data_IF_041311832574
#
_entry.id   IF_041311832574
#
_cell.length_a   1.000
_cell.length_b   1.000
_cell.length_c   1.000
_cell.angle_alpha   90.00
_cell.angle_beta   90.00
_cell.angle_gamma   90.00
#
_symmetry.space_group_name_H-M   'P 1'
#
loop_
_entity.id
_entity.type
_entity.pdbx_description
1 polymer ?
#
# COMPACT_ATOMS: atom_id res chain seq x y z
N UNK A 1 -11.57 8.98 -54.16
CA UNK A 1 -10.82 8.82 -53.19
C UNK A 1 -11.04 7.52 -52.27
N UNK A 2 -10.03 6.85 -52.12
CA UNK A 2 -10.40 5.42 -51.43
C UNK A 2 -10.79 6.12 -50.15
N UNK A 3 -11.81 5.48 -49.33
CA UNK A 3 -11.47 5.73 -47.57
C UNK A 3 -10.34 5.15 -46.83
N UNK A 4 -9.59 4.31 -47.43
CA UNK A 4 -8.27 4.02 -47.05
C UNK A 4 -7.46 4.86 -46.76
N UNK A 5 -7.29 5.53 -47.84
CA UNK A 5 -6.05 6.86 -48.39
C UNK A 5 -6.42 7.71 -47.46
N UNK A 6 -7.62 8.02 -47.40
CA UNK A 6 -8.08 9.39 -46.18
C UNK A 6 -7.57 8.65 -44.61
N UNK A 7 -7.93 7.32 -44.15
CA UNK A 7 -8.08 7.22 -42.80
C UNK A 7 -5.72 6.82 -42.51
N UNK A 8 -5.62 6.71 -43.22
CA UNK A 8 -3.98 6.16 -43.01
C UNK A 8 -3.18 7.66 -42.25
N UNK A 9 -3.51 8.65 -42.91
CA UNK A 9 -2.81 9.82 -41.93
C UNK A 9 -3.13 10.04 -40.45
N UNK A 10 -4.77 9.89 -40.57
CA UNK A 10 -5.09 9.77 -39.15
C UNK A 10 -4.78 8.91 -38.48
N UNK A 11 -4.47 7.39 -38.64
CA UNK A 11 -3.55 6.32 -37.86
C UNK A 11 -2.54 6.90 -37.80
N UNK A 12 -1.61 7.52 -38.44
CA UNK A 12 0.01 7.69 -38.38
C UNK A 12 -0.10 8.36 -37.07
N UNK A 13 -1.10 9.96 -37.49
CA UNK A 13 -1.20 11.09 -36.21
C UNK A 13 -1.32 10.57 -34.78
N UNK A 14 -2.35 9.69 -34.62
CA UNK A 14 -3.19 8.75 -33.70
C UNK A 14 -2.08 8.15 -32.54
N UNK A 15 -1.15 7.58 -34.00
CA UNK A 15 -0.23 6.46 -33.47
C UNK A 15 1.08 7.31 -32.71
N UNK A 16 1.34 8.25 -33.29
CA UNK A 16 2.29 9.68 -32.95
C UNK A 16 1.85 9.92 -31.28
N UNK A 17 0.77 10.75 -31.60
CA UNK A 17 -0.04 10.79 -29.85
C UNK A 17 0.26 10.12 -28.79
N UNK A 18 -0.05 8.66 -29.28
CA UNK A 18 -0.26 7.59 -28.46
C UNK A 18 1.29 7.46 -27.58
N UNK A 19 1.91 7.17 -28.78
CA UNK A 19 3.45 7.33 -28.50
C UNK A 19 4.17 8.59 -27.48
N UNK A 20 3.81 9.53 -27.75
CA UNK A 20 4.58 10.82 -27.38
C UNK A 20 3.75 10.69 -25.51
N UNK A 21 2.15 10.29 -25.75
CA UNK A 21 1.56 10.49 -24.34
C UNK A 21 1.84 9.34 -23.39
N UNK A 22 2.64 8.01 -23.64
CA UNK A 22 3.35 6.99 -23.36
C UNK A 22 4.01 7.41 -22.52
N UNK A 23 4.92 7.60 -22.98
CA UNK A 23 6.54 8.24 -23.03
C UNK A 23 6.30 9.36 -21.60
N UNK A 24 5.50 10.12 -22.11
CA UNK A 24 5.56 11.47 -20.89
C UNK A 24 4.51 10.82 -19.62
N UNK A 25 3.55 10.02 -19.96
CA UNK A 25 3.06 9.12 -18.89
C UNK A 25 3.86 8.63 -17.60
N UNK A 26 4.94 7.73 -18.69
CA UNK A 26 5.64 6.66 -17.54
C UNK A 26 6.45 7.29 -17.32
N UNK A 27 7.35 8.36 -17.73
CA UNK A 27 8.68 9.18 -17.20
C UNK A 27 8.51 10.22 -16.73
N UNK A 28 8.23 11.48 -17.25
CA UNK A 28 8.11 12.55 -17.26
C UNK A 28 7.12 13.37 -16.11
N UNK A 29 5.69 12.45 -16.11
CA UNK A 29 4.69 13.27 -15.28
C UNK A 29 5.27 12.49 -13.66
N UNK A 30 5.61 11.36 -13.68
CA UNK A 30 6.11 11.07 -12.36
C UNK A 30 6.74 11.90 -11.69
N UNK A 31 8.19 12.52 -12.33
CA UNK A 31 9.26 12.87 -11.87
C UNK A 31 8.67 14.26 -11.35
N UNK A 32 7.88 15.09 -12.11
CA UNK A 32 6.78 16.11 -11.91
C UNK A 32 6.35 16.21 -10.96
N UNK A 33 5.52 14.76 -10.42
CA UNK A 33 4.35 14.84 -9.57
C UNK A 33 5.17 14.86 -8.20
N UNK A 34 6.86 14.45 -8.26
CA UNK A 34 7.53 14.53 -6.94
C UNK A 34 7.84 16.04 -6.04
N UNK A 35 8.56 16.61 -7.36
CA UNK A 35 8.33 18.16 -6.70
C UNK A 35 6.97 18.56 -6.16
N UNK A 36 5.72 18.71 -7.12
CA UNK A 36 4.31 18.55 -6.40
C UNK A 36 4.17 18.50 -5.12
N UNK A 37 4.36 16.90 -5.21
CA UNK A 37 3.89 16.36 -3.54
C UNK A 37 4.71 16.71 -2.49
N UNK A 38 6.35 16.82 -2.65
CA UNK A 38 7.31 17.92 -1.82
C UNK A 38 6.75 19.25 -1.57
N UNK A 39 6.25 19.91 -2.60
CA UNK A 39 5.71 21.45 -2.57
C UNK A 39 4.37 21.45 -1.30
N UNK A 40 3.38 19.97 -1.50
CA UNK A 40 2.09 20.24 -1.40
C UNK A 40 2.46 20.10 0.13
N UNK A 41 3.36 18.74 0.54
CA UNK A 41 3.58 18.53 1.93
C UNK A 41 4.10 19.62 2.81
N UNK A 42 4.84 20.61 2.42
CA UNK A 42 5.73 22.12 2.65
C UNK A 42 4.63 22.85 2.85
N UNK A 43 3.81 23.05 2.42
CA UNK A 43 2.58 24.42 2.44
C UNK A 43 1.36 24.01 2.82
N UNK A 44 0.88 22.77 2.00
CA UNK A 44 -0.72 22.54 2.95
C UNK A 44 -0.43 21.44 4.03
N UNK A 45 0.48 21.12 4.26
CA UNK A 45 0.29 20.22 5.29
C UNK A 45 1.51 21.08 7.15
N UNK A 46 1.12 22.44 7.15
CA UNK A 46 1.69 23.24 8.54
C UNK A 46 1.35 22.41 9.63
N UNK A 47 0.18 21.48 9.66
CA UNK A 47 0.47 20.50 10.70
C UNK A 47 0.32 19.04 9.76
N UNK A 48 1.11 18.60 9.94
CA UNK A 48 1.99 17.38 9.82
C UNK A 48 1.03 16.49 10.63
N UNK A 49 0.11 15.91 10.51
CA UNK A 49 -0.74 14.86 11.03
C UNK A 49 0.58 13.59 10.80
N UNK A 50 1.31 13.07 12.08
CA UNK A 50 2.78 12.60 12.08
C UNK A 50 1.93 11.11 12.21
N UNK A 51 0.90 11.03 11.92
CA UNK A 51 0.15 9.25 12.17
C UNK A 51 -0.68 9.06 10.96
N UNK A 52 -1.18 8.07 10.38
CA UNK A 52 -2.20 7.20 9.95
C UNK A 52 -2.67 6.77 10.47
N UNK A 53 -3.99 6.58 10.15
CA UNK A 53 -5.33 5.95 10.76
C UNK A 53 -5.95 4.63 10.34
N UNK A 54 -6.92 3.64 10.57
CA UNK A 54 -7.24 2.67 10.31
C UNK A 54 -6.34 1.83 9.13
N UNK A 55 -4.96 1.33 9.62
CA UNK A 55 -4.43 0.87 8.66
C UNK A 55 -4.84 -0.87 9.04
N UNK A 56 -5.18 -1.33 7.74
CA UNK A 56 -5.32 -2.83 7.68
C UNK A 56 -3.95 -3.69 6.83
N UNK A 57 -3.95 -4.44 7.24
CA UNK A 57 -2.57 -5.31 6.22
C UNK A 57 -2.70 -7.37 6.67
N UNK A 58 -2.45 -7.71 5.19
CA UNK A 58 -2.29 -9.16 5.72
C UNK A 58 -0.63 -9.28 6.12
N UNK A 59 -0.67 -9.51 6.98
CA UNK A 59 0.74 -9.50 7.31
C UNK A 59 1.87 -11.26 6.93
N UNK A 60 0.52 -12.08 6.66
CA UNK A 60 1.03 -13.42 6.46
C UNK A 60 -0.20 -13.97 5.72
N UNK A 61 -0.19 -15.06 4.89
CA UNK A 61 -1.43 -15.87 4.67
C UNK A 61 -2.45 -15.82 5.45
N UNK A 62 -4.04 -15.47 5.23
CA UNK A 62 -4.59 -15.76 6.71
C UNK A 62 -4.51 -14.97 7.49
N UNK A 63 -3.68 -14.72 8.08
CA UNK A 63 -3.13 -13.49 9.18
C UNK A 63 -3.49 -11.57 8.85
N UNK A 64 -4.16 -11.52 9.46
CA UNK A 64 -4.68 -9.96 9.44
C UNK A 64 -4.41 -9.26 10.44
N UNK A 65 -3.74 -8.33 9.94
CA UNK A 65 -3.30 -7.16 11.36
C UNK A 65 -4.04 -5.74 11.16
N UNK A 66 -4.59 -5.33 11.92
CA UNK A 66 -5.09 -3.64 12.39
C UNK A 66 -4.97 -3.25 13.25
N UNK A 67 -4.55 -1.63 12.73
CA UNK A 67 -4.29 -0.65 13.78
C UNK A 67 -4.93 0.72 13.89
N UNK A 68 -5.57 0.91 14.59
CA UNK A 68 -6.49 2.54 14.38
C UNK A 68 -5.88 3.68 14.63
N UNK A 69 -4.55 3.54 15.18
CA UNK A 69 -3.68 4.70 14.55
C UNK A 69 -2.27 4.41 14.59
N UNK A 70 -1.01 4.58 13.90
CA UNK A 70 0.14 5.00 13.58
C UNK A 70 1.14 5.94 13.90
N UNK A 71 1.52 6.23 15.01
CA UNK A 71 2.82 7.37 14.61
C UNK A 71 3.79 7.17 14.61
N UNK A 72 4.50 7.64 13.16
CA UNK A 72 5.86 7.51 12.30
C UNK A 72 6.71 8.02 13.76
N UNK A 73 6.91 8.94 14.47
CA UNK A 73 7.80 10.04 15.14
C UNK A 73 8.26 8.90 16.33
N UNK A 74 7.45 8.04 16.80
CA UNK A 74 7.71 7.14 18.20
C UNK A 74 7.41 5.67 17.81
N UNK A 75 7.46 5.07 16.76
CA UNK A 75 6.98 4.05 15.78
C UNK A 75 6.02 3.19 16.29
N UNK A 76 5.26 3.73 16.78
CA UNK A 76 4.34 3.20 18.18
C UNK A 76 2.56 2.93 17.36
N UNK A 77 2.11 1.85 17.29
CA UNK A 77 0.62 2.09 16.57
C UNK A 77 0.24 1.52 17.94
N UNK A 78 -1.38 2.41 17.75
CA UNK A 78 -2.35 2.10 18.81
C UNK A 78 -3.59 1.68 18.43
N UNK A 79 -4.24 0.40 19.45
CA UNK A 79 -5.51 -0.18 19.13
C UNK A 79 -5.28 -1.13 18.30
N UNK A 80 -4.07 -2.23 18.41
CA UNK A 80 -3.60 -3.16 17.36
C UNK A 80 -4.34 -4.13 17.28
N UNK A 81 -4.70 -5.00 16.39
CA UNK A 81 -5.65 -6.42 16.62
C UNK A 81 -4.94 -7.09 15.21
N UNK A 82 -4.42 -8.76 15.67
CA UNK A 82 -3.93 -9.27 14.86
C UNK A 82 -4.81 -10.98 14.64
N UNK A 83 -5.67 -10.73 13.98
CA UNK A 83 -6.38 -11.82 13.58
C UNK A 83 -5.89 -12.91 12.48
N UNK A 84 -5.80 -14.43 13.22
CA UNK A 84 -5.18 -15.41 12.60
C UNK A 84 -6.62 -16.53 11.99
N UNK A 85 -6.64 -16.45 10.87
CA UNK A 85 -7.75 -17.44 10.20
C UNK A 85 -6.94 -18.87 9.76
N UNK A 86 -7.65 -19.82 9.75
CA UNK A 86 -7.22 -21.00 9.36
C UNK A 86 -8.41 -21.59 8.85
N UNK A 87 -8.36 -22.61 7.22
CA UNK A 87 -9.79 -22.71 6.48
C UNK A 87 -11.07 -22.08 6.79
N UNK A 88 -10.65 -20.73 6.35
CA UNK A 88 -12.00 -19.47 6.85
C UNK A 88 -12.35 -18.85 7.96
N UNK A 89 -11.87 -20.04 9.81
CA UNK A 89 -12.27 -20.04 10.54
C UNK A 89 -11.29 -19.00 11.83
N UNK A 90 -12.01 -18.02 12.19
CA UNK A 90 -10.64 -17.41 13.21
C UNK A 90 -10.49 -18.15 14.03
N UNK A 91 -9.00 -18.66 14.67
CA UNK A 91 -8.22 -19.41 15.12
C UNK A 91 -8.04 -18.74 16.65
N UNK A 92 -7.35 -17.14 16.21
CA UNK A 92 -6.50 -16.63 17.01
C UNK A 92 -6.97 -14.84 16.80
N UNK A 93 -7.15 -14.43 17.73
CA UNK A 93 -7.23 -12.76 18.14
C UNK A 93 -6.64 -12.36 19.47
N UNK A 94 -5.43 -12.03 18.97
CA UNK A 94 -4.57 -10.52 19.55
C UNK A 94 -5.19 -9.62 19.85
N UNK A 95 -5.69 -8.54 20.68
CA UNK A 95 -5.82 -7.51 20.56
C UNK A 95 -4.45 -6.76 21.90
N UNK A 96 -3.99 -5.59 21.69
CA UNK A 96 -3.25 -4.72 22.23
C UNK A 96 -3.60 -3.79 22.52
N UNK A 97 -2.94 -2.68 23.43
CA UNK A 97 -3.41 -1.79 23.24
C UNK A 97 -2.13 -0.79 22.93
N UNK A 98 -1.06 -0.96 22.92
CA UNK A 98 -0.17 -0.14 22.00
C UNK A 98 0.60 -1.27 21.65
N UNK A 99 1.59 -1.13 20.16
CA UNK A 99 2.54 -1.82 19.72
C UNK A 99 3.56 -0.90 19.55
N UNK A 100 4.97 -1.30 19.71
CA UNK A 100 6.31 -0.45 18.99
C UNK A 100 7.21 -1.13 18.32
N UNK A 101 7.32 -0.55 17.32
CA UNK A 101 8.06 -1.17 16.18
C UNK A 101 9.94 -1.29 17.19
N UNK A 102 10.64 -2.30 17.18
CA UNK A 102 11.99 -2.55 17.53
C UNK A 102 12.77 -1.79 16.19
N UNK A 103 13.50 -0.97 16.32
CA UNK A 103 14.42 -0.32 15.24
C UNK A 103 15.91 -1.31 14.72
N UNK A 104 15.75 -2.06 16.30
CA UNK A 104 17.36 -2.71 16.17
C UNK A 104 17.44 -4.01 15.69
N UNK A 105 16.13 -4.68 15.28
CA UNK A 105 15.57 -6.59 14.76
C UNK A 105 15.01 -5.85 13.88
N UNK A 106 14.77 -6.30 12.50
CA UNK A 106 13.75 -6.70 11.51
C UNK A 106 12.80 -7.08 11.90
N UNK A 107 11.63 -6.51 11.73
CA UNK A 107 10.04 -7.03 12.02
C UNK A 107 10.23 -7.52 13.27
N UNK A 108 10.54 -7.24 14.04
CA UNK A 108 10.25 -7.43 15.45
C UNK A 108 9.60 -6.05 16.26
N UNK A 109 8.23 -6.26 17.07
CA UNK A 109 7.01 -5.76 17.40
C UNK A 109 7.34 -5.75 18.78
N UNK A 110 7.49 -4.62 19.72
CA UNK A 110 7.45 -5.06 21.31
C UNK A 110 5.52 -4.84 21.78
N UNK A 111 4.79 -5.34 22.07
CA UNK A 111 3.21 -5.92 22.20
C UNK A 111 2.79 -5.35 23.61
N UNK A 112 1.92 -4.45 24.04
CA UNK A 112 2.00 -4.34 25.44
C UNK A 112 0.34 -3.93 25.84
N UNK A 113 -0.14 -4.62 26.87
CA UNK A 113 -1.48 -4.99 27.62
C UNK A 113 -1.85 -5.42 26.42
N UNK A 114 -1.74 -6.55 26.22
CA UNK A 114 -2.14 -7.27 25.34
C UNK A 114 -3.17 -8.86 26.00
N UNK A 115 -4.26 -9.22 24.83
CA UNK A 115 -5.11 -10.09 25.53
C UNK A 115 -4.94 -11.04 23.89
N UNK A 116 -4.69 -12.66 24.10
CA UNK A 116 -4.85 -13.41 23.27
C UNK A 116 -5.87 -14.07 23.55
N UNK A 117 -6.84 -14.31 22.63
CA UNK A 117 -8.08 -15.16 22.81
C UNK A 117 -7.25 -16.69 21.34
N UNK A 118 -7.79 -17.97 22.11
CA UNK A 118 -7.46 -18.67 21.19
C UNK A 118 -8.59 -19.44 21.37
N UNK A 119 -9.07 -20.01 19.73
CA UNK A 119 -10.11 -20.60 19.96
C UNK A 119 -9.83 -22.20 19.36
N UNK A 120 -10.07 -23.00 20.09
CA UNK A 120 -10.15 -24.68 19.69
C UNK A 120 -11.37 -25.20 19.10
N UNK A 121 -11.99 -25.29 18.50
CA UNK A 121 -13.29 -25.58 18.52
C UNK A 121 -14.41 -24.85 19.17
N UNK A 122 -14.91 -25.15 20.14
CA UNK A 122 -15.83 -24.82 21.01
C UNK A 122 -15.35 -24.38 22.59
N UNK A 123 -13.96 -24.72 22.49
CA UNK A 123 -13.04 -23.84 23.54
C UNK A 123 -12.28 -23.00 23.72
N UNK A 124 -12.56 -22.27 24.40
CA UNK A 124 -11.51 -20.55 24.37
C UNK A 124 -10.76 -20.40 25.30
N UNK A 125 -9.39 -20.12 25.31
CA UNK A 125 -8.74 -19.87 25.96
C UNK A 125 -8.54 -18.37 26.06
N UNK A 126 -8.43 -17.83 27.18
CA UNK A 126 -7.51 -16.16 26.93
C UNK A 126 -6.51 -15.89 27.92
N UNK A 127 -5.52 -15.63 27.52
CA UNK A 127 -4.70 -15.03 27.67
C UNK A 127 -4.12 -13.90 27.85
N UNK A 128 -4.07 -13.17 28.92
CA UNK A 128 -3.51 -11.91 29.18
C UNK A 128 -1.62 -11.60 29.58
N UNK A 129 -1.53 -10.56 29.35
CA UNK A 129 -0.29 -10.12 29.72
C UNK A 129 0.14 -8.51 29.23
N UNK A 130 1.28 -7.72 30.49
CA UNK A 130 2.05 -6.43 29.73
C UNK A 130 2.64 -6.21 29.15
N UNK A 131 3.22 -7.17 28.07
CA UNK A 131 4.57 -7.48 27.35
C UNK A 131 4.13 -8.57 26.91
N UNK A 132 4.82 -8.64 25.67
CA UNK A 132 5.34 -9.40 24.52
C UNK A 132 6.44 -9.51 23.38
N UNK A 133 7.25 -9.93 22.92
CA UNK A 133 7.71 -9.63 22.14
C UNK A 133 7.69 -10.47 21.00
N UNK A 134 7.43 -9.83 19.69
CA UNK A 134 7.10 -10.74 18.62
C UNK A 134 7.29 -10.62 16.94
N UNK A 135 7.40 -11.22 16.58
CA UNK A 135 8.09 -11.06 15.01
C UNK A 135 6.77 -10.99 14.21
N UNK A 136 6.48 -10.01 13.82
CA UNK A 136 5.19 -9.71 12.70
C UNK A 136 5.98 -9.45 11.39
N UNK A 137 5.71 -9.80 10.17
CA UNK A 137 6.22 -10.01 9.10
C UNK A 137 5.42 -8.13 8.33
N UNK A 138 5.59 -6.85 8.85
CA UNK A 138 5.51 -5.73 9.24
C UNK A 138 6.40 -4.63 9.14
N UNK A 139 6.52 -3.92 8.24
CA UNK A 139 7.44 -2.79 8.41
C UNK A 139 6.74 -1.23 8.54
N UNK A 140 7.05 -0.41 8.91
CA UNK A 140 6.61 0.68 9.24
C UNK A 140 6.42 1.71 7.57
N UNK A 141 6.87 1.05 7.20
CA UNK A 141 7.31 1.22 5.69
C UNK A 141 5.94 1.23 4.71
N UNK A 142 5.30 -0.24 4.90
CA UNK A 142 4.87 -0.82 4.46
C UNK A 142 2.88 -0.29 4.61
N UNK A 143 2.91 0.36 5.70
CA UNK A 143 1.97 1.40 5.28
C UNK A 143 1.98 3.17 5.81
N UNK A 144 2.92 3.61 5.79
CA UNK A 144 3.34 5.10 5.80
C UNK A 144 3.35 5.54 4.07
N UNK A 145 2.44 4.40 3.56
CA UNK A 145 2.62 4.70 1.87
C UNK A 145 1.46 6.44 2.03
N UNK A 146 2.15 7.60 1.90
CA UNK A 146 1.54 8.78 1.59
C UNK A 146 0.67 8.97 0.74
N UNK A 147 -0.56 9.08 0.63
CA UNK A 147 -1.76 9.36 -0.34
C UNK A 147 -0.76 9.90 -1.67
N UNK A 148 -1.02 9.68 -3.25
CA UNK A 148 -0.21 9.90 -4.05
C UNK A 148 0.78 9.01 -4.57
N UNK A 149 1.57 8.44 -3.41
CA UNK A 149 2.97 8.04 -3.68
C UNK A 149 3.06 6.84 -5.05
N UNK A 150 2.08 6.52 -5.59
CA UNK A 150 1.58 5.66 -6.36
C UNK A 150 2.02 6.74 -7.83
N UNK A 151 1.78 7.51 -7.65
CA UNK A 151 1.67 9.17 -9.01
C UNK A 151 3.36 9.46 -9.02
N UNK A 152 4.27 9.11 -8.18
CA UNK A 152 5.61 9.75 -8.02
C UNK A 152 6.28 8.64 -8.55
N UNK A 153 6.15 7.21 -9.04
CA UNK A 153 7.20 6.15 -8.95
C UNK A 153 6.68 6.20 -10.42
N UNK A 154 8.00 5.78 -11.13
CA UNK A 154 8.53 5.38 -12.87
C UNK A 154 7.33 3.76 -12.98
N UNK A 155 6.59 4.09 -14.44
CA UNK A 155 5.75 2.46 -14.31
C UNK A 155 7.17 1.44 -14.06
N UNK A 156 8.74 1.29 -14.31
CA UNK A 156 9.22 0.55 -14.17
C UNK A 156 9.30 0.49 -12.50
N UNK A 157 9.61 1.57 -11.58
CA UNK A 157 9.48 1.14 -10.23
C UNK A 157 7.79 0.90 -9.85
N UNK A 158 7.48 1.23 -10.48
CA UNK A 158 5.61 1.07 -9.89
C UNK A 158 5.32 -0.55 -10.04
N UNK A 159 5.86 -1.14 -11.15
CA UNK A 159 5.86 -2.69 -11.61
C UNK A 159 6.96 -3.31 -10.23
N UNK A 160 7.93 -2.84 -10.12
CA UNK A 160 9.01 -3.83 -9.51
C UNK A 160 8.05 -3.77 -7.70
N UNK A 161 7.52 -2.63 -7.57
CA UNK A 161 6.97 -2.45 -6.20
C UNK A 161 5.96 -3.25 -5.95
N UNK A 162 4.68 -3.64 -6.97
CA UNK A 162 3.75 -4.21 -7.23
C UNK A 162 3.93 -5.80 -6.80
N UNK A 163 5.01 -6.10 -7.92
CA UNK A 163 5.82 -7.56 -7.42
C UNK A 163 6.26 -7.75 -5.97
N UNK A 164 6.89 -7.20 -5.64
CA UNK A 164 7.45 -7.01 -4.22
C UNK A 164 6.12 -7.19 -3.16
N UNK A 165 5.46 -6.36 -3.36
CA UNK A 165 4.00 -6.01 -2.17
C UNK A 165 3.38 -7.57 -2.88
N UNK A 166 3.19 -7.79 -3.96
CA UNK A 166 2.54 -9.22 -3.89
C UNK A 166 3.14 -10.50 -3.66
N UNK A 167 4.01 -10.72 -3.46
CA UNK A 167 5.12 -11.56 -2.72
C UNK A 167 4.77 -11.84 -1.06
N UNK A 168 4.50 -10.75 -0.64
CA UNK A 168 4.65 -10.07 0.50
C UNK A 168 2.92 -10.58 1.03
N UNK A 169 1.96 -10.99 0.56
CA UNK A 169 0.62 -11.23 0.47
C UNK A 169 -0.29 -9.22 0.74
N UNK A 170 0.14 -8.89 0.68
CA UNK A 170 -0.14 -6.96 0.79
C UNK A 170 -1.58 -6.56 -0.13
N UNK A 171 -2.25 -6.67 0.54
CA UNK A 171 -3.84 -6.47 0.50
C UNK A 171 -4.44 -4.90 -0.55
N UNK A 172 -3.14 -3.85 0.18
CA UNK A 172 -3.33 -2.52 -0.43
C UNK A 172 -2.52 -2.38 -1.80
N UNK A 173 -2.52 -3.67 -2.73
CA UNK A 173 -1.60 -3.36 -4.21
C UNK A 173 -2.63 -2.66 -5.31
N UNK A 174 -4.08 -3.00 -5.20
CA UNK A 174 -5.08 -2.71 -6.02
C UNK A 174 -4.77 -1.15 -6.31
N UNK A 175 -4.36 -0.51 -5.63
CA UNK A 175 -4.19 1.37 -5.94
C UNK A 175 -3.18 1.40 -6.65
N UNK A 176 -1.82 0.55 -6.50
CA UNK A 176 -0.75 0.98 -6.93
C UNK A 176 -0.92 -0.20 -8.88
N UNK A 177 -1.72 -1.16 -9.00
CA UNK A 177 -1.93 -1.88 -9.80
C UNK A 177 -3.03 -0.61 -10.51
N UNK A 178 -4.21 -0.45 -10.66
CA UNK A 178 -5.02 0.55 -11.21
C UNK A 178 -4.62 2.06 -11.26
N UNK A 179 -3.35 2.56 -10.95
CA UNK A 179 -2.52 3.36 -11.37
C UNK A 179 -1.52 2.86 -12.60
N UNK A 180 -0.89 1.72 -12.74
CA UNK A 180 -0.04 1.17 -13.18
C UNK A 180 -0.69 1.09 -14.61
N UNK A 181 -2.36 0.25 -14.81
CA UNK A 181 -3.18 0.16 -15.97
C UNK A 181 -3.67 1.66 -16.45
N UNK A 182 -3.79 2.09 -15.54
CA UNK A 182 -4.53 3.56 -16.19
C UNK A 182 -3.64 4.37 -17.15
N UNK A 183 -2.21 4.18 -16.56
CA UNK A 183 -1.13 5.28 -17.57
C UNK A 183 -1.04 4.42 -18.72
N UNK A 184 -1.38 3.17 -18.84
CA UNK A 184 -1.06 2.73 -20.17
C UNK A 184 -2.44 2.59 -20.95
N UNK A 185 -3.96 2.23 -20.51
CA UNK A 185 -5.07 2.91 -20.99
C UNK A 185 -5.35 4.35 -21.50
N UNK A 186 -4.76 4.80 -20.04
CA UNK A 186 -4.81 6.36 -21.01
C UNK A 186 -4.17 6.61 -22.41
N UNK A 187 -2.55 6.45 -22.77
CA UNK A 187 -1.71 6.26 -24.19
C UNK A 187 -2.82 5.98 -25.07
N UNK A 188 -3.83 4.85 -25.01
CA UNK A 188 -4.82 4.05 -26.48
C UNK A 188 -5.51 4.85 -26.48
N UNK A 189 -6.40 6.29 -25.31
CA UNK A 189 -7.47 6.40 -25.70
C UNK A 189 -7.73 7.68 -26.80
N UNK A 190 -6.47 7.74 -27.36
CA UNK A 190 -6.45 8.33 -28.64
C UNK A 190 -6.79 7.49 -29.88
N UNK A 191 -6.86 6.51 -30.03
CA UNK A 191 -6.82 5.23 -30.57
C UNK A 191 -8.83 4.84 -30.72
N UNK A 192 -9.22 5.31 -29.44
CA UNK A 192 -10.64 4.76 -29.24
C UNK A 192 -11.10 5.84 -29.45
N UNK A 193 -11.16 7.35 -29.30
CA UNK A 193 -12.04 8.56 -30.02
C UNK A 193 -12.24 8.67 -30.94
#
# INVERSE_FOLDING_TARGET
MSFKRLMVPYMISAAIIALVTYVLSTEVIPTGSVTRLKFEQVYKNKKRTDYVRNIQLEVDTGVIAYMERYEDYNKTAYRFSLDKFEDHKLVSHLTARRITYDTTTVHRWIIKDYMIREMKGMRETITRGDRIDSIINMEPQDFLITRGQQETMTSPQLREYIDKQKQRGFANIKVFEVEYYRRIATSFAAFIL
#
